data_IF_384604907931
#
_entry.id   IF_384604907931
#
_cell.length_a   1.000
_cell.length_b   1.000
_cell.length_c   1.000
_cell.angle_alpha   90.00
_cell.angle_beta   90.00
_cell.angle_gamma   90.00
#
_symmetry.space_group_name_H-M   'P 1'
#
loop_
_entity.id
_entity.type
_entity.pdbx_description
1 polymer ?
#
# COMPACT_ATOMS: atom_id res chain seq x y z
N UNK A 1 29.06 -6.92 -37.88
CA UNK A 1 27.51 -7.62 -37.56
C UNK A 1 28.18 -8.42 -36.56
N UNK A 2 27.70 -8.36 -35.09
CA UNK A 2 25.68 -8.81 -35.43
C UNK A 2 25.47 -8.10 -33.77
N UNK A 3 24.38 -7.51 -33.96
CA UNK A 3 23.15 -6.52 -33.27
C UNK A 3 23.54 -6.72 -31.70
N UNK A 4 23.39 -5.90 -30.60
CA UNK A 4 23.29 -6.52 -29.24
C UNK A 4 21.70 -6.89 -28.95
N UNK A 5 21.48 -7.13 -27.77
CA UNK A 5 20.69 -6.78 -26.76
C UNK A 5 21.00 -7.44 -25.02
N UNK A 6 21.91 -6.68 -24.59
CA UNK A 6 21.55 -6.78 -23.10
C UNK A 6 19.90 -7.24 -23.03
N UNK A 7 19.74 -7.82 -22.68
CA UNK A 7 18.31 -8.77 -22.70
C UNK A 7 18.06 -8.05 -20.99
N UNK A 8 17.07 -6.36 -21.72
CA UNK A 8 16.92 -5.64 -20.80
C UNK A 8 15.82 -6.18 -19.68
N UNK A 9 15.83 -6.73 -18.57
CA UNK A 9 15.33 -7.35 -17.89
C UNK A 9 14.30 -6.26 -17.39
N UNK A 10 13.41 -5.71 -18.34
CA UNK A 10 12.34 -5.15 -17.46
C UNK A 10 11.36 -5.97 -16.48
N UNK A 11 11.67 -6.06 -15.29
CA UNK A 11 11.23 -6.41 -14.26
C UNK A 11 9.92 -5.73 -14.00
N UNK A 12 8.16 -6.23 -14.78
CA UNK A 12 7.58 -5.32 -14.51
C UNK A 12 7.48 -5.61 -13.39
N UNK A 13 7.71 -4.27 -12.41
CA UNK A 13 7.20 -4.23 -10.84
C UNK A 13 5.70 -5.11 -10.80
N UNK A 14 5.06 -5.71 -10.24
CA UNK A 14 3.85 -5.97 -9.98
C UNK A 14 2.71 -4.52 -9.54
N UNK A 15 2.35 -4.37 -10.61
CA UNK A 15 1.32 -3.22 -10.57
C UNK A 15 0.13 -4.06 -8.81
N UNK A 16 1.43 -3.24 -7.78
CA UNK A 16 -0.04 -3.50 -6.23
C UNK A 16 -0.89 -3.07 -6.76
N UNK A 17 -1.99 -3.58 -6.70
CA UNK A 17 -3.35 -2.60 -7.15
C UNK A 17 -3.57 -1.56 -5.80
N UNK A 18 -3.81 -0.01 -6.16
CA UNK A 18 -3.90 0.81 -5.53
C UNK A 18 -4.76 0.85 -3.99
N UNK A 19 -5.58 -0.34 -4.15
CA UNK A 19 -6.30 -0.87 -2.66
C UNK A 19 -5.04 -1.32 -1.92
N UNK A 20 -4.15 -2.42 -2.16
CA UNK A 20 -3.23 -2.96 -2.06
C UNK A 20 -1.56 -1.74 -0.63
N UNK A 21 -1.66 -0.93 -2.20
CA UNK A 21 -0.96 0.30 -1.27
C UNK A 21 -1.70 0.94 -0.52
N UNK A 22 -3.15 1.34 -0.30
CA UNK A 22 -3.57 2.75 0.84
C UNK A 22 -3.77 1.53 1.82
N UNK A 23 -3.71 -0.07 1.84
CA UNK A 23 -3.46 -0.79 2.85
C UNK A 23 -2.42 -0.60 3.87
N UNK A 24 -1.73 -1.03 3.13
CA UNK A 24 -0.09 -0.87 3.25
C UNK A 24 0.31 0.58 3.99
N UNK A 25 0.09 1.87 3.23
CA UNK A 25 0.41 2.80 4.06
C UNK A 25 -0.46 3.46 5.26
N UNK A 26 -1.54 3.11 5.22
CA UNK A 26 -2.60 2.70 6.01
C UNK A 26 -1.93 2.28 7.58
N UNK A 27 -1.92 0.42 7.65
CA UNK A 27 -1.36 0.33 8.75
C UNK A 27 -0.10 1.01 9.01
N UNK A 28 0.76 1.49 8.09
CA UNK A 28 1.81 2.21 8.08
C UNK A 28 1.88 3.64 9.65
N UNK A 29 0.70 4.27 8.55
CA UNK A 29 0.56 5.63 9.37
C UNK A 29 0.19 5.09 10.84
N UNK A 30 -1.27 4.26 10.98
CA UNK A 30 -1.08 3.69 12.53
C UNK A 30 -0.02 2.88 13.34
N UNK A 31 0.84 2.65 13.09
CA UNK A 31 2.14 2.40 13.59
C UNK A 31 2.95 3.56 13.99
N UNK A 32 2.96 4.36 12.95
CA UNK A 32 3.99 5.58 13.34
C UNK A 32 3.54 6.62 14.22
N UNK A 33 2.06 6.21 14.06
CA UNK A 33 1.16 7.35 15.63
C UNK A 33 1.13 6.54 16.85
N UNK A 34 1.24 5.16 16.82
CA UNK A 34 1.43 4.13 17.86
C UNK A 34 0.04 3.35 18.34
N UNK A 35 -0.66 3.89 17.49
CA UNK A 35 -2.11 3.18 17.08
C UNK A 35 -2.46 2.00 16.93
N UNK A 36 -1.39 0.99 16.31
CA UNK A 36 -1.52 -0.02 16.22
C UNK A 36 -1.46 -1.25 16.96
N UNK A 37 -1.82 -2.36 17.32
CA UNK A 37 -3.02 -2.96 16.10
C UNK A 37 -4.39 -2.62 16.71
N UNK A 38 -4.65 -2.05 18.06
CA UNK A 38 -5.63 -1.25 18.36
C UNK A 38 -6.14 0.27 18.62
N UNK A 39 -6.66 0.78 17.72
CA UNK A 39 -7.37 2.27 17.76
C UNK A 39 -7.89 2.53 19.40
N UNK A 40 -7.79 3.49 19.98
CA UNK A 40 -8.43 4.07 21.24
C UNK A 40 -9.53 3.72 21.12
N UNK A 41 -10.61 3.79 20.24
CA UNK A 41 -11.65 3.21 20.57
C UNK A 41 -12.24 1.88 20.53
N UNK A 42 -10.93 0.93 20.46
CA UNK A 42 -11.41 -0.23 20.71
C UNK A 42 -11.43 -1.28 19.19
N UNK A 43 -11.31 -0.55 18.24
CA UNK A 43 -11.02 -1.26 16.42
C UNK A 43 -9.47 -1.77 16.63
N UNK A 44 -10.26 -2.77 15.30
CA UNK A 44 -8.62 -2.85 15.37
C UNK A 44 -7.84 -2.19 13.76
N UNK A 45 -7.09 -1.49 14.05
CA UNK A 45 -6.35 -0.43 12.79
C UNK A 45 -6.33 -1.22 11.59
N UNK A 46 -6.09 -2.53 10.99
CA UNK A 46 -6.27 -2.95 9.96
C UNK A 46 -8.19 -3.52 9.28
N UNK A 47 -8.23 -3.18 10.05
CA UNK A 47 -10.15 -3.46 9.99
C UNK A 47 -10.60 -2.03 9.18
N UNK A 48 -10.16 -1.03 9.93
CA UNK A 48 -10.36 0.74 9.74
C UNK A 48 -9.76 0.62 8.32
N UNK A 49 -8.34 0.13 8.60
CA UNK A 49 -7.71 0.73 7.20
C UNK A 49 -8.14 0.02 5.72
N UNK A 50 -8.72 -1.29 5.86
CA UNK A 50 -9.42 -2.21 5.04
C UNK A 50 -10.62 -1.77 4.49
N UNK A 51 -11.44 -0.85 5.66
CA UNK A 51 -13.14 -0.21 5.53
C UNK A 51 -12.34 1.01 4.58
N UNK A 52 -11.73 1.57 5.08
CA UNK A 52 -11.35 3.10 4.28
C UNK A 52 -10.58 2.90 2.77
N UNK A 53 -9.65 1.77 2.76
CA UNK A 53 -9.11 1.53 1.15
C UNK A 53 -10.29 0.76 0.21
N UNK A 54 -11.61 0.20 0.85
CA UNK A 54 -12.17 0.06 0.17
C UNK A 54 -13.40 0.90 -0.05
N UNK A 55 -13.51 1.76 0.47
CA UNK A 55 -14.29 2.92 -0.07
C UNK A 55 -13.34 3.80 -1.20
N UNK A 56 -12.18 4.28 -0.80
CA UNK A 56 -10.98 5.00 -1.58
C UNK A 56 -9.93 4.24 -1.24
N UNK A 57 -9.73 3.91 -2.32
CA UNK A 57 -8.24 3.42 -2.68
C UNK A 57 -6.58 4.91 -2.51
N UNK A 58 -7.30 5.79 -2.33
CA UNK A 58 -6.25 7.30 -1.76
C UNK A 58 -6.49 7.43 -0.67
N UNK A 59 -7.64 6.98 0.41
CA UNK A 59 -7.55 7.09 2.05
C UNK A 59 -6.46 7.41 2.73
N UNK A 60 -4.93 6.49 2.61
CA UNK A 60 -3.65 6.54 3.45
C UNK A 60 -2.70 7.44 1.88
N UNK A 61 -2.86 8.27 0.80
CA UNK A 61 -2.36 8.83 0.46
C UNK A 61 -1.98 8.21 -0.91
N UNK A 62 -2.09 8.28 -2.24
CA UNK A 62 -1.41 7.77 -3.34
C UNK A 62 -0.05 8.42 -3.72
N UNK A 63 0.90 8.27 -2.95
CA UNK A 63 2.48 8.78 -3.34
C UNK A 63 2.45 7.67 -5.01
N UNK A 64 2.55 8.96 -5.41
CA UNK A 64 2.78 8.99 -6.70
C UNK A 64 4.26 9.03 -7.16
#
# INVERSE_FOLDING_TARGET
MILPIAYFLVTKEPKKSNYGKCVENGVQYFKDIGSYPRLSDGKHAENVVRERCNRSSVAFGSID
#
